data_IF_557866349647
#
_entry.id   IF_557866349647
#
_cell.length_a   1.000
_cell.length_b   1.000
_cell.length_c   1.000
_cell.angle_alpha   90.00
_cell.angle_beta   90.00
_cell.angle_gamma   90.00
#
_symmetry.space_group_name_H-M   'P 1'
#
loop_
_entity.id
_entity.type
_entity.pdbx_description
1 polymer ?
#
# COMPACT_ATOMS: atom_id res chain seq x y z
N UNK A 1 6.61 -19.96 -20.60
CA UNK A 1 6.48 -19.47 -18.98
C UNK A 1 5.41 -20.05 -18.01
N UNK A 2 5.79 -20.51 -17.12
CA UNK A 2 4.86 -21.09 -16.33
C UNK A 2 3.82 -20.69 -16.46
N UNK A 3 2.92 -21.52 -16.40
CA UNK A 3 1.24 -20.83 -16.68
C UNK A 3 1.10 -20.02 -15.24
N UNK A 4 0.81 -18.72 -15.40
CA UNK A 4 0.56 -18.34 -14.60
C UNK A 4 -0.97 -18.22 -13.38
N UNK A 5 -1.54 -19.10 -13.86
CA UNK A 5 -2.40 -19.94 -13.87
C UNK A 5 -2.45 -20.16 -12.43
N UNK A 6 -1.36 -21.60 -12.43
CA UNK A 6 -1.19 -22.47 -11.98
C UNK A 6 -0.16 -22.11 -10.52
N UNK A 7 0.38 -20.46 -10.51
CA UNK A 7 0.40 -20.18 -9.34
C UNK A 7 -0.37 -19.04 -8.76
N UNK A 8 -1.31 -18.89 -9.09
CA UNK A 8 -2.24 -17.94 -8.76
C UNK A 8 -3.40 -19.31 -8.36
N UNK A 9 -3.31 -20.55 -8.81
CA UNK A 9 -4.51 -21.43 -8.23
C UNK A 9 -4.69 -21.32 -6.66
N UNK A 10 -3.89 -21.45 -5.83
CA UNK A 10 -4.09 -21.24 -4.67
C UNK A 10 -4.91 -19.74 -3.94
N UNK A 11 -5.21 -19.07 -4.69
CA UNK A 11 -6.26 -17.52 -4.31
C UNK A 11 -7.29 -18.10 -4.76
N UNK A 12 -7.61 -19.25 -5.29
CA UNK A 12 -8.97 -19.32 -5.66
C UNK A 12 -10.19 -19.33 -4.70
N UNK A 13 -9.93 -19.94 -3.34
CA UNK A 13 -10.71 -19.94 -2.09
C UNK A 13 -11.19 -18.46 -2.00
N UNK A 14 -10.17 -17.90 -1.84
CA UNK A 14 -10.72 -15.99 -0.98
C UNK A 14 -10.88 -15.11 -2.99
N UNK A 15 -10.64 -15.48 -3.57
CA UNK A 15 -11.11 -14.24 -4.86
C UNK A 15 -12.18 -14.66 -5.29
N UNK A 16 -12.63 -15.75 -5.57
CA UNK A 16 -14.02 -16.36 -6.18
C UNK A 16 -13.76 -16.26 -7.75
N UNK A 17 -14.14 -17.63 -8.33
CA UNK A 17 -13.86 -17.66 -9.93
C UNK A 17 -13.71 -16.93 -10.83
N UNK A 18 -14.58 -15.65 -10.97
CA UNK A 18 -14.83 -14.32 -11.23
C UNK A 18 -13.54 -13.54 -11.43
N UNK A 19 -12.77 -13.57 -10.24
CA UNK A 19 -11.74 -12.43 -9.57
C UNK A 19 -10.66 -13.06 -10.26
N UNK A 20 -10.38 -14.43 -9.82
CA UNK A 20 -9.11 -15.05 -9.89
C UNK A 20 -8.60 -15.45 -11.40
N UNK A 21 -9.76 -15.33 -12.88
CA UNK A 21 -9.66 -14.77 -13.70
C UNK A 21 -9.54 -13.61 -14.00
N UNK A 22 -10.00 -12.47 -13.64
CA UNK A 22 -9.39 -11.73 -13.46
C UNK A 22 -8.08 -11.02 -13.29
N UNK A 23 -7.51 -11.59 -11.78
CA UNK A 23 -6.22 -11.44 -11.84
C UNK A 23 -5.43 -12.07 -12.58
N UNK A 24 -5.50 -13.20 -13.04
CA UNK A 24 -4.66 -13.44 -14.31
C UNK A 24 -4.46 -13.24 -15.24
N UNK A 25 -5.35 -12.15 -15.65
CA UNK A 25 -5.26 -11.23 -17.02
C UNK A 25 -4.68 -9.74 -16.81
N UNK A 26 -4.76 -9.70 -15.42
CA UNK A 26 -4.34 -8.72 -14.97
C UNK A 26 -2.66 -8.91 -14.80
N UNK A 27 -2.36 -9.90 -14.06
CA UNK A 27 -1.13 -10.34 -14.23
C UNK A 27 0.23 -10.60 -15.52
N UNK A 28 -0.84 -10.61 -16.32
CA UNK A 28 -0.78 -11.92 -17.76
C UNK A 28 -0.37 -10.06 -18.11
N UNK A 29 -1.29 -9.24 -18.58
CA UNK A 29 -0.83 -7.84 -19.03
C UNK A 29 0.20 -6.81 -18.59
N UNK A 30 0.58 -6.88 -17.13
CA UNK A 30 1.51 -6.68 -16.25
C UNK A 30 2.97 -7.04 -16.60
N UNK A 31 3.23 -8.47 -17.07
CA UNK A 31 4.20 -8.59 -17.14
C UNK A 31 4.39 -8.54 -18.65
N UNK A 32 2.98 -8.72 -19.46
CA UNK A 32 3.33 -8.15 -20.80
C UNK A 32 3.87 -6.50 -21.39
N UNK A 33 3.67 -5.63 -20.33
CA UNK A 33 3.41 -4.69 -20.51
C UNK A 33 5.03 -4.12 -19.98
N UNK A 34 5.80 -2.79 -20.73
CA UNK A 34 6.90 -2.01 -20.02
C UNK A 34 6.02 -0.92 -19.94
N UNK A 35 7.22 -0.13 -18.53
CA UNK A 35 6.78 1.17 -18.35
C UNK A 35 5.54 1.44 -16.95
N UNK A 36 4.60 2.44 -17.36
CA UNK A 36 4.10 2.87 -16.24
C UNK A 36 2.81 1.79 -16.54
N UNK A 37 2.53 1.27 -15.35
CA UNK A 37 1.28 0.22 -15.25
C UNK A 37 -0.29 1.24 -15.10
N UNK A 38 -1.00 1.39 -15.59
CA UNK A 38 -2.17 1.89 -16.22
C UNK A 38 -3.55 1.32 -16.48
N UNK A 39 -5.04 1.55 -15.69
CA UNK A 39 -5.93 1.17 -16.03
C UNK A 39 -5.86 0.87 -17.36
N UNK A 40 -5.74 1.80 -18.57
CA UNK A 40 -6.19 1.57 -19.80
C UNK A 40 -4.46 1.03 -20.42
N UNK A 41 -3.64 1.40 -20.20
CA UNK A 41 -2.63 0.63 -20.25
C UNK A 41 -2.67 -1.36 -20.38
N UNK A 42 -3.34 -1.54 -18.55
CA UNK A 42 -3.68 -3.05 -18.85
C UNK A 42 -4.69 -3.64 -19.93
N UNK A 43 -5.78 -2.72 -19.85
CA UNK A 43 -6.70 -2.93 -20.82
C UNK A 43 -6.58 -3.14 -22.06
N UNK A 44 -5.12 -2.73 -22.31
CA UNK A 44 -4.80 -2.92 -24.05
C UNK A 44 -4.16 -3.88 -24.36
N UNK A 45 -3.46 -4.36 -22.94
CA UNK A 45 -2.16 -5.72 -22.68
C UNK A 45 -3.50 -7.09 -22.59
N UNK A 46 -4.16 -6.87 -21.82
CA UNK A 46 -5.30 -8.02 -21.26
C UNK A 46 -5.98 -8.97 -21.99
N UNK A 47 -5.93 -8.11 -23.61
CA UNK A 47 -6.95 -9.36 -24.73
C UNK A 47 -8.23 -9.69 -24.23
N UNK A 48 -8.76 -10.49 -24.59
CA UNK A 48 -9.85 -10.97 -24.78
C UNK A 48 -10.33 -11.32 -23.26
N UNK A 49 -11.44 -10.55 -23.43
CA UNK A 49 -11.92 -10.52 -21.69
C UNK A 49 -11.21 -9.44 -20.82
N UNK A 50 -10.16 -8.87 -20.98
CA UNK A 50 -9.72 -7.64 -19.86
C UNK A 50 -9.85 -6.72 -20.12
N UNK A 51 -11.53 -6.11 -20.52
CA UNK A 51 -12.08 -4.61 -20.76
C UNK A 51 -11.59 -3.62 -19.91
N UNK A 52 -11.57 -2.75 -20.09
CA UNK A 52 -11.32 -1.71 -18.95
C UNK A 52 -12.30 -1.62 -17.81
N UNK A 53 -13.49 -1.82 -18.06
CA UNK A 53 -14.81 -1.95 -17.30
C UNK A 53 -14.68 -3.40 -16.51
N UNK A 54 -14.48 -4.29 -17.27
CA UNK A 54 -13.69 -5.83 -16.69
C UNK A 54 -12.16 -5.45 -14.99
N UNK A 55 -11.71 -4.55 -15.29
CA UNK A 55 -10.27 -4.31 -14.85
C UNK A 55 -10.95 -2.97 -13.34
N UNK A 56 -11.77 -1.87 -13.91
CA UNK A 56 -12.57 -1.41 -13.03
C UNK A 56 -13.17 -2.06 -11.83
N UNK A 57 -13.94 -3.29 -12.38
CA UNK A 57 -14.60 -4.00 -11.81
C UNK A 57 -14.07 -4.61 -10.55
N UNK A 58 -12.66 -5.20 -11.24
CA UNK A 58 -11.37 -5.87 -10.14
C UNK A 58 -11.20 -4.69 -9.60
N UNK A 59 -10.47 -3.40 -9.65
CA UNK A 59 -10.16 -2.61 -8.54
C UNK A 59 -11.04 -2.08 -7.53
N UNK A 60 -12.42 -2.58 -7.90
CA UNK A 60 -13.24 -1.85 -7.49
C UNK A 60 -14.10 -2.93 -6.09
N UNK A 61 -13.58 -4.37 -6.35
CA UNK A 61 -13.94 -5.27 -5.60
C UNK A 61 -13.24 -5.03 -4.03
N UNK A 62 -14.18 -5.74 -2.68
CA UNK A 62 -13.36 -5.78 -1.74
C UNK A 62 -12.25 -6.93 -1.79
N UNK A 63 -11.39 -6.85 -1.75
CA UNK A 63 -10.30 -8.33 -1.51
C UNK A 63 -9.31 -7.57 -0.18
N UNK A 64 -9.51 -8.73 0.07
CA UNK A 64 -8.43 -9.05 1.31
C UNK A 64 -7.50 -9.34 1.34
N UNK A 65 -6.49 -8.29 0.71
CA UNK A 65 -5.15 -8.15 0.07
C UNK A 65 -4.34 -8.93 1.02
N UNK A 66 -4.37 -8.68 2.59
CA UNK A 66 -3.63 -9.57 3.43
C UNK A 66 -3.37 -10.56 3.47
N UNK A 67 -4.40 -11.21 3.39
CA UNK A 67 -5.03 -12.77 3.25
C UNK A 67 -4.41 -14.22 1.69
N UNK A 68 -4.65 -12.56 0.93
CA UNK A 68 -4.14 -12.61 -0.42
C UNK A 68 -2.63 -13.10 -0.91
N UNK A 69 -1.64 -11.98 -0.05
CA UNK A 69 -0.78 -12.41 -0.10
C UNK A 69 -0.06 -13.38 0.88
N UNK A 70 -0.59 -13.74 2.33
CA UNK A 70 -0.63 -14.42 2.84
C UNK A 70 -0.37 -16.14 2.43
N UNK A 71 -1.42 -16.68 1.10
CA UNK A 71 -1.85 -17.64 0.60
C UNK A 71 -0.64 -17.77 -0.07
N UNK A 72 -0.46 -16.66 -1.23
CA UNK A 72 1.37 -16.99 -2.13
C UNK A 72 2.24 -16.97 -1.36
N UNK A 73 2.15 -16.41 -0.31
CA UNK A 73 3.67 -16.61 0.52
C UNK A 73 3.76 -18.25 1.29
N UNK A 74 2.78 -18.07 1.68
CA UNK A 74 2.53 -19.95 2.02
C UNK A 74 2.66 -20.91 0.69
N UNK A 75 1.85 -20.52 0.41
CA UNK A 75 2.18 -21.81 -1.20
C UNK A 75 3.48 -21.81 -1.44
N UNK A 76 3.99 -20.88 -2.03
CA UNK A 76 4.94 -20.69 -3.10
C UNK A 76 6.52 -20.45 -1.91
N UNK A 77 6.58 -19.61 -0.90
CA UNK A 77 7.42 -18.89 -0.86
C UNK A 77 8.23 -19.56 0.95
N UNK A 78 7.19 -19.80 1.63
CA UNK A 78 6.95 -20.55 3.04
C UNK A 78 7.89 -22.09 2.58
N UNK A 79 9.43 -21.80 3.13
CA UNK A 79 9.96 -22.99 2.80
C UNK A 79 10.73 -23.51 4.34
N UNK A 80 11.82 -24.31 4.92
CA UNK A 80 12.12 -25.25 5.75
C UNK A 80 12.97 -23.71 6.06
N UNK A 81 13.05 -22.73 5.78
CA UNK A 81 13.82 -21.46 6.60
C UNK A 81 13.77 -21.25 7.71
N UNK A 82 14.66 -21.16 8.29
CA UNK A 82 14.80 -21.32 10.56
C UNK A 82 14.50 -20.09 10.37
N UNK A 83 15.33 -18.66 9.76
CA UNK A 83 15.09 -17.36 10.15
C UNK A 83 14.36 -16.27 9.71
N UNK A 84 13.20 -15.56 9.94
CA UNK A 84 12.77 -14.61 9.54
C UNK A 84 12.85 -13.28 10.16
N UNK A 85 12.66 -12.35 10.03
CA UNK A 85 12.59 -11.07 10.39
C UNK A 85 11.23 -10.34 9.56
N UNK A 86 10.24 -9.91 10.51
CA UNK A 86 9.40 -8.55 9.72
C UNK A 86 9.78 -7.39 10.21
N UNK A 87 9.58 -7.01 9.41
CA UNK A 87 10.15 -5.37 9.34
C UNK A 87 8.37 -4.33 9.32
N UNK A 88 8.76 -3.22 9.34
CA UNK A 88 7.51 -2.63 9.49
C UNK A 88 8.01 -1.23 9.31
N UNK A 89 7.45 -0.40 8.26
CA UNK A 89 7.89 0.88 7.71
C UNK A 89 6.79 2.06 7.39
N UNK A 90 6.61 2.90 7.76
CA UNK A 90 5.75 3.95 6.83
C UNK A 90 6.36 5.18 5.68
N UNK A 91 5.50 4.44 4.55
CA UNK A 91 5.79 5.47 3.71
C UNK A 91 5.18 6.20 3.25
N UNK A 92 6.02 7.26 2.41
CA UNK A 92 5.07 8.28 1.76
C UNK A 92 4.88 8.60 0.44
N UNK A 93 3.98 8.47 -0.37
CA UNK A 93 3.82 8.35 -1.90
C UNK A 93 3.41 9.80 -1.84
N UNK A 94 3.83 10.39 -2.73
CA UNK A 94 3.33 11.93 -3.28
C UNK A 94 2.48 11.71 -4.49
N UNK A 95 1.47 12.16 -4.26
CA UNK A 95 0.37 12.23 -4.94
C UNK A 95 -0.45 13.67 -5.87
N UNK A 96 -0.10 13.93 -6.87
CA UNK A 96 -1.04 15.14 -7.39
C UNK A 96 -2.42 14.78 -7.59
N UNK A 97 -3.29 16.24 -7.46
CA UNK A 97 -4.49 16.15 -7.42
C UNK A 97 -5.32 16.32 -6.20
N UNK A 98 -6.55 16.10 -5.93
CA UNK A 98 -7.20 16.83 -4.90
C UNK A 98 -8.08 15.66 -4.68
N UNK A 99 -8.98 14.77 -5.25
CA UNK A 99 -9.86 13.35 -4.92
C UNK A 99 -9.30 12.09 -5.16
N UNK A 100 -8.35 12.19 -3.55
CA UNK A 100 -7.52 10.70 -3.72
C UNK A 100 -8.43 10.87 -2.07
N UNK A 101 -8.45 9.59 -1.10
CA UNK A 101 -8.74 8.97 -0.13
C UNK A 101 -7.83 9.08 0.59
N UNK A 102 -6.91 9.67 1.51
CA UNK A 102 -6.49 9.52 2.32
C UNK A 102 -5.58 10.78 2.34
N UNK A 103 -5.34 11.53 1.32
CA UNK A 103 -4.42 12.55 0.27
C UNK A 103 -4.37 13.19 1.64
N UNK A 104 -3.05 14.00 2.22
CA UNK A 104 -2.69 14.76 3.29
C UNK A 104 -1.39 15.18 2.38
N UNK A 105 -0.51 15.72 3.87
CA UNK A 105 0.42 17.14 3.26
C UNK A 105 1.38 15.97 4.49
N UNK A 106 2.41 15.92 3.76
CA UNK A 106 3.86 15.29 4.72
C UNK A 106 5.02 15.65 4.01
N UNK A 107 6.43 15.78 4.85
CA UNK A 107 7.35 16.56 4.61
C UNK A 107 7.76 15.51 4.14
N UNK A 108 8.63 15.69 2.86
CA UNK A 108 9.66 15.02 2.42
C UNK A 108 11.06 15.80 2.46
N UNK A 109 12.16 15.09 2.74
CA UNK A 109 13.40 15.12 2.83
C UNK A 109 13.93 15.59 1.51
N UNK A 110 13.73 14.44 0.59
CA UNK A 110 14.55 14.75 -0.53
C UNK A 110 13.97 15.98 -1.11
N UNK A 111 12.62 16.54 -1.32
CA UNK A 111 11.97 18.06 -1.96
C UNK A 111 12.68 18.44 -0.97
N UNK A 112 12.81 18.41 0.58
CA UNK A 112 12.89 19.61 1.73
C UNK A 112 11.46 20.82 1.89
N UNK A 113 10.31 20.27 1.62
CA UNK A 113 9.25 20.33 1.69
C UNK A 113 8.29 19.81 1.73
N UNK A 114 6.47 19.89 2.52
CA UNK A 114 6.32 19.17 2.68
C UNK A 114 5.42 19.42 1.33
N UNK A 115 5.18 17.95 0.73
CA UNK A 115 4.15 17.66 -0.37
C UNK A 115 3.15 16.58 -0.38
N UNK A 116 1.93 17.37 -0.94
CA UNK A 116 0.55 16.70 -1.55
C UNK A 116 1.01 14.99 -1.20
N UNK A 117 0.73 13.96 -0.46
CA UNK A 117 0.81 12.70 -0.97
C UNK A 117 -0.21 11.83 -0.02
N UNK A 118 0.10 10.58 -0.04
CA UNK A 118 -0.47 9.12 1.05
C UNK A 118 0.45 8.99 1.41
N UNK A 119 -0.10 8.48 3.18
CA UNK A 119 0.88 7.60 4.05
C UNK A 119 0.61 5.85 3.81
N UNK A 120 1.42 5.12 3.95
CA UNK A 120 1.12 4.06 4.15
C UNK A 120 1.70 3.33 4.45
N UNK A 121 1.36 2.33 5.72
CA UNK A 121 2.15 1.23 6.51
C UNK A 121 2.42 0.19 5.86
N UNK A 122 3.63 -0.34 5.54
CA UNK A 122 4.23 -1.37 4.93
C UNK A 122 4.97 -2.29 6.18
N UNK A 123 4.26 -3.73 5.78
CA UNK A 123 4.62 -4.50 6.89
C UNK A 123 5.14 -5.72 5.68
N UNK A 124 6.36 -6.17 5.75
CA UNK A 124 7.05 -7.38 4.92
C UNK A 124 7.70 -8.16 5.76
N UNK A 125 7.83 -9.53 5.23
CA UNK A 125 8.51 -10.78 5.88
C UNK A 125 9.58 -10.88 5.08
N UNK A 126 10.69 -11.05 5.89
CA UNK A 126 12.34 -11.02 5.15
C UNK A 126 12.83 -12.39 5.62
N UNK A 127 13.20 -12.90 4.53
CA UNK A 127 14.13 -14.24 4.65
C UNK A 127 15.43 -14.14 4.77
N UNK A 128 16.22 -14.00 5.82
CA UNK A 128 17.59 -13.81 5.89
C UNK A 128 18.42 -14.34 5.47
N UNK A 129 18.31 -15.57 5.13
CA UNK A 129 18.92 -16.80 4.49
C UNK A 129 18.89 -16.07 2.37
N UNK A 130 17.92 -16.07 2.50
CA UNK A 130 17.59 -15.68 0.54
C UNK A 130 17.94 -14.27 0.82
N UNK A 131 17.86 -13.45 1.28
CA UNK A 131 17.96 -11.77 1.21
C UNK A 131 16.71 -11.38 0.37
N UNK A 132 15.67 -12.11 0.92
CA UNK A 132 14.64 -11.20 -0.14
C UNK A 132 13.50 -11.04 1.12
N UNK A 133 12.87 -9.54 0.04
CA UNK A 133 12.09 -9.41 1.33
C UNK A 133 10.04 -9.34 0.41
N UNK A 134 8.72 -10.14 1.41
CA UNK A 134 7.47 -10.39 1.19
C UNK A 134 6.92 -9.24 1.53
N UNK A 135 5.88 -8.35 0.77
CA UNK A 135 5.45 -7.61 1.03
C UNK A 135 4.18 -8.27 1.55
N UNK A 136 3.70 -8.12 2.99
CA UNK A 136 2.52 -9.10 3.57
C UNK A 136 1.04 -8.27 3.67
N UNK A 137 1.50 -7.08 4.19
CA UNK A 137 0.58 -5.85 4.33
C UNK A 137 0.74 -4.57 3.85
N UNK A 138 0.21 -3.48 3.31
CA UNK A 138 -0.21 -2.18 2.75
C UNK A 138 -1.04 -1.95 3.18
N UNK A 139 -1.26 -0.54 4.13
CA UNK A 139 -2.37 -0.21 4.56
C UNK A 139 -2.66 1.29 4.24
N UNK A 140 -3.14 2.25 3.36
CA UNK A 140 -3.02 3.40 3.88
C UNK A 140 -3.56 3.74 5.73
N UNK A 141 -2.34 5.05 5.82
CA UNK A 141 -2.86 5.48 7.48
C UNK A 141 -3.59 6.79 6.73
N UNK A 142 -4.67 6.90 7.34
CA UNK A 142 -5.15 8.09 7.38
C UNK A 142 -5.33 8.68 8.62
N UNK A 143 -5.40 9.77 8.92
CA UNK A 143 -5.63 10.69 10.19
C UNK A 143 -6.85 10.68 10.30
N UNK A 144 -7.63 10.38 10.98
CA UNK A 144 -8.87 10.89 11.67
C UNK A 144 -8.54 12.84 11.93
N UNK A 145 -9.65 13.37 11.44
CA UNK A 145 -9.80 14.23 11.32
C UNK A 145 -9.23 15.16 12.81
N UNK A 146 -7.73 15.70 13.32
CA UNK A 146 -7.47 16.29 14.36
C UNK A 146 -8.41 17.12 14.42
N UNK A 147 -9.53 17.60 15.43
CA UNK A 147 -9.94 18.70 16.13
C UNK A 147 -8.65 19.87 15.55
N UNK A 148 -9.39 20.74 14.96
CA UNK A 148 -8.51 22.09 14.77
C UNK A 148 -8.01 22.63 15.71
N UNK A 149 -6.41 22.44 15.56
CA UNK A 149 -5.97 23.27 16.59
C UNK A 149 -6.28 24.59 16.47
N UNK A 150 -5.99 24.94 17.56
CA UNK A 150 -7.05 26.65 17.07
C UNK A 150 -5.57 27.49 16.53
N UNK A 151 -5.93 28.24 15.56
CA UNK A 151 -5.06 28.92 14.37
C UNK A 151 -4.32 29.86 15.48
N UNK A 152 -3.30 29.78 16.29
CA UNK A 152 -2.52 31.13 17.25
C UNK A 152 -2.88 32.67 16.02
N UNK A 153 -3.02 33.19 16.33
CA UNK A 153 -3.48 34.44 16.16
C UNK A 153 -1.57 35.32 16.08
N UNK A 154 -1.47 35.95 14.66
CA UNK A 154 -0.37 35.85 14.17
C UNK A 154 -0.27 37.63 14.71
N UNK A 155 0.44 37.42 16.13
CA UNK A 155 0.82 38.82 17.10
C UNK A 155 2.01 39.13 15.72
N UNK A 156 2.14 40.34 15.49
CA UNK A 156 3.11 41.00 14.61
C UNK A 156 3.79 41.31 15.58
N UNK A 157 5.69 41.08 15.50
CA UNK A 157 6.40 41.46 16.39
C UNK A 157 7.49 41.14 17.46
N UNK A 158 8.52 40.95 17.34
CA UNK A 158 9.68 40.45 18.17
C UNK A 158 10.08 39.03 18.29
N UNK A 159 11.38 38.93 17.41
CA UNK A 159 12.23 37.61 17.18
C UNK A 159 12.52 36.88 18.86
N UNK A 160 12.02 35.59 18.77
CA UNK A 160 12.70 35.05 20.16
C UNK A 160 12.39 33.41 19.46
N UNK A 161 12.97 32.44 19.50
CA UNK A 161 13.21 31.51 19.81
C UNK A 161 11.98 30.57 19.41
N UNK A 162 11.98 29.21 18.53
CA UNK A 162 11.55 28.33 17.82
C UNK A 162 11.34 27.28 19.16
N UNK A 163 10.18 27.60 20.29
CA UNK A 163 10.29 26.46 21.56
C UNK A 163 9.18 25.16 20.57
N UNK A 164 10.25 23.74 20.04
CA UNK A 164 9.17 22.68 20.19
C UNK A 164 8.78 22.56 21.11
N UNK A 165 7.46 22.59 21.04
CA UNK A 165 6.63 21.79 21.93
C UNK A 165 5.90 20.50 21.54
N UNK A 166 6.79 19.74 21.45
CA UNK A 166 6.29 18.29 21.60
C UNK A 166 5.55 17.68 22.74
N UNK A 167 4.24 18.23 23.19
CA UNK A 167 3.73 17.61 24.01
C UNK A 167 2.44 16.37 23.39
N UNK A 168 3.55 14.94 23.36
CA UNK A 168 3.35 13.70 23.50
C UNK A 168 2.78 13.65 24.55
N UNK A 169 1.30 13.76 25.05
CA UNK A 169 0.98 12.85 26.28
C UNK A 169 0.01 11.89 25.93
N UNK A 170 1.01 10.94 26.14
CA UNK A 170 0.41 9.32 26.07
C UNK A 170 -0.66 8.95 26.92
N UNK A 171 -1.74 8.70 26.89
CA UNK A 171 -3.02 8.50 27.52
C UNK A 171 -2.02 6.82 28.10
N UNK A 172 -1.55 6.89 29.21
CA UNK A 172 -1.51 5.65 29.96
C UNK A 172 -3.19 4.79 30.56
N UNK A 173 -3.53 3.81 29.60
CA UNK A 173 -4.44 2.88 29.86
C UNK A 173 -3.73 1.73 30.86
N UNK A 174 -4.11 2.31 32.06
CA UNK A 174 -3.52 1.28 32.98
C UNK A 174 -4.45 0.10 32.75
N UNK A 175 -3.74 -1.09 32.99
CA UNK A 175 -4.80 -1.89 33.05
C UNK A 175 -5.44 -2.30 34.09
N UNK A 176 -6.53 -2.59 34.06
CA UNK A 176 -7.14 -3.78 34.99
C UNK A 176 -7.98 -4.83 34.18
#
# INVERSE_FOLDING_TARGET
MPDIMLLLTCLNYELGKTNQRRLVRIAEAMLSMTGRVTMLGLSRWSGRGGSYRTLQRFFHSTINWPQLNWSLFQSHLLGEDTEWVMAADEVVVTKSGKKTYGLERFFSSIYGKTVPGLCFFSLSLINVKRRSSHPMLLEPIIKEAAASCPKGTRNKWGQKRIKFCYNFTVPLTQRQ
#
